data_IF_354545066904
#
_entry.id   IF_354545066904
#
_cell.length_a   1.000
_cell.length_b   1.000
_cell.length_c   1.000
_cell.angle_alpha   90.00
_cell.angle_beta   90.00
_cell.angle_gamma   90.00
#
_symmetry.space_group_name_H-M   'P 1'
#
loop_
_entity.id
_entity.type
_entity.pdbx_description
1 polymer ?
#
# COMPACT_ATOMS: atom_id res chain seq x y z
N UNK A 1 -5.56 16.12 -14.86
CA UNK A 1 -5.07 17.20 -15.52
C UNK A 1 -3.18 17.46 -15.33
N UNK A 2 -2.81 16.82 -14.14
CA UNK A 2 -1.44 16.85 -13.46
C UNK A 2 -1.10 15.91 -14.75
N UNK A 3 -1.04 14.87 -14.44
CA UNK A 3 -0.12 13.99 -15.24
C UNK A 3 -0.12 14.69 -16.85
N UNK A 4 -1.30 15.24 -17.24
CA UNK A 4 -0.36 16.13 -19.02
C UNK A 4 0.49 17.14 -18.56
N UNK A 5 0.49 17.60 -17.46
CA UNK A 5 1.35 18.59 -17.60
C UNK A 5 2.86 17.75 -17.93
N UNK A 6 3.26 16.46 -17.07
CA UNK A 6 4.30 15.96 -17.64
C UNK A 6 4.67 15.76 -18.93
N UNK A 7 6.00 16.16 -19.30
CA UNK A 7 6.72 15.98 -20.50
C UNK A 7 6.24 14.64 -21.19
N UNK A 8 5.92 14.95 -22.35
CA UNK A 8 5.47 13.69 -23.35
C UNK A 8 4.12 13.31 -23.27
N UNK A 9 3.46 13.62 -22.17
CA UNK A 9 2.12 13.22 -22.03
C UNK A 9 0.65 14.34 -22.30
N UNK A 10 1.34 15.40 -23.12
CA UNK A 10 0.59 16.14 -23.50
C UNK A 10 -0.51 16.23 -25.31
N UNK A 11 0.10 15.74 -26.23
CA UNK A 11 -0.94 15.10 -26.50
C UNK A 11 -1.55 13.99 -26.28
N UNK A 12 -3.24 14.46 -26.82
CA UNK A 12 -4.42 14.02 -26.53
C UNK A 12 -4.36 12.85 -27.40
N UNK A 13 -4.04 13.05 -28.77
CA UNK A 13 -4.53 12.43 -29.82
C UNK A 13 -3.33 11.17 -29.55
N UNK A 14 -2.59 10.98 -28.93
CA UNK A 14 -1.79 10.24 -28.45
C UNK A 14 -1.90 9.34 -27.02
N UNK A 15 -2.30 9.96 -26.34
CA UNK A 15 -2.79 9.48 -25.34
C UNK A 15 -4.15 10.15 -24.86
N UNK A 16 -5.22 9.03 -24.81
CA UNK A 16 -6.40 9.19 -24.59
C UNK A 16 -6.48 9.97 -22.74
N UNK A 17 -7.73 9.96 -22.33
CA UNK A 17 -7.58 10.23 -20.99
C UNK A 17 -7.99 9.25 -20.02
N UNK A 18 -8.54 8.15 -20.88
CA UNK A 18 -8.50 6.87 -20.64
C UNK A 18 -7.49 6.39 -20.22
N UNK A 19 -6.38 6.06 -21.50
CA UNK A 19 -5.05 5.44 -21.22
C UNK A 19 -4.25 6.19 -20.33
N UNK A 20 -4.69 7.16 -19.89
CA UNK A 20 -3.73 8.08 -18.30
C UNK A 20 -4.25 7.33 -17.14
N UNK A 21 -5.93 7.29 -17.53
CA UNK A 21 -6.44 7.08 -15.92
C UNK A 21 -6.19 5.46 -15.61
N UNK A 22 -5.95 4.67 -16.45
CA UNK A 22 -6.00 3.13 -16.33
C UNK A 22 -4.19 3.40 -16.04
N UNK A 23 -3.69 3.77 -17.00
CA UNK A 23 -2.35 3.94 -16.01
C UNK A 23 -1.94 4.26 -14.67
N UNK A 24 -2.37 5.76 -14.08
CA UNK A 24 -2.95 5.88 -12.75
C UNK A 24 -2.94 4.49 -11.90
N UNK A 25 -4.34 4.14 -12.41
CA UNK A 25 -4.43 3.01 -11.77
C UNK A 25 -3.92 1.69 -11.38
N UNK A 26 -3.24 1.23 -12.88
CA UNK A 26 -2.08 0.20 -12.44
C UNK A 26 -1.26 0.35 -11.96
N UNK A 27 -0.44 1.63 -11.73
CA UNK A 27 0.48 2.33 -10.88
C UNK A 27 0.48 2.53 -9.54
N UNK A 28 -1.38 2.48 -9.32
CA UNK A 28 -1.33 2.62 -7.80
C UNK A 28 -1.66 1.57 -7.33
N UNK A 29 -2.16 0.80 -7.98
CA UNK A 29 -2.25 -1.11 -7.77
C UNK A 29 -0.96 -1.86 -7.02
N UNK A 30 0.01 -1.42 -8.43
CA UNK A 30 1.22 -1.85 -8.21
C UNK A 30 1.99 -1.26 -6.81
N UNK A 31 1.70 -0.21 -6.58
CA UNK A 31 2.32 0.11 -5.05
C UNK A 31 1.60 -0.25 -4.03
N UNK A 32 0.27 -0.61 -4.26
CA UNK A 32 -0.41 -1.08 -3.34
C UNK A 32 0.43 -2.55 -2.71
N UNK A 33 0.75 -3.41 -3.56
CA UNK A 33 0.38 -5.10 -3.90
C UNK A 33 1.99 -5.05 -3.14
N UNK A 34 2.59 -4.09 -3.70
CA UNK A 34 4.54 -3.95 -3.55
C UNK A 34 5.01 -3.36 -1.56
N UNK A 35 4.05 -2.33 -1.45
CA UNK A 35 3.82 -1.62 0.06
C UNK A 35 3.50 -2.64 0.78
N UNK A 36 2.30 -3.70 0.48
CA UNK A 36 1.80 -4.57 1.24
C UNK A 36 0.43 -3.66 2.44
N UNK A 37 -0.01 -2.40 1.78
CA UNK A 37 -0.72 -1.63 2.54
C UNK A 37 -1.85 -0.78 1.42
N UNK A 38 -2.72 -0.61 0.97
CA UNK A 38 -3.65 0.34 0.24
C UNK A 38 -3.25 1.69 0.81
N UNK A 39 -2.82 2.84 0.01
CA UNK A 39 -2.31 4.04 -0.14
C UNK A 39 -3.52 5.04 -0.60
N UNK A 40 -5.25 4.43 -1.17
CA UNK A 40 -6.19 4.91 -1.72
C UNK A 40 -5.84 5.61 -2.99
N UNK A 41 -7.02 6.28 -3.68
CA UNK A 41 -6.98 6.82 -4.26
C UNK A 41 -6.15 7.99 -4.51
N UNK A 42 -5.41 8.50 -5.31
CA UNK A 42 -4.91 9.84 -5.06
C UNK A 42 -5.26 10.93 -4.93
N UNK A 43 -6.84 10.63 -5.04
CA UNK A 43 -7.97 11.62 -5.06
C UNK A 43 -8.55 11.55 -3.85
N UNK A 44 -8.70 10.97 -2.93
CA UNK A 44 -9.74 10.47 -2.02
C UNK A 44 -8.69 9.42 -1.09
N UNK A 45 -8.95 10.13 0.43
CA UNK A 45 -8.14 9.56 1.03
C UNK A 45 -8.84 7.65 1.99
N UNK A 46 -7.95 6.84 1.89
CA UNK A 46 -8.34 5.44 2.06
C UNK A 46 -8.60 5.14 3.38
N UNK A 47 -9.98 4.82 3.61
CA UNK A 47 -9.87 4.52 4.98
C UNK A 47 -10.91 3.93 4.25
N UNK A 48 -10.51 2.08 4.77
CA UNK A 48 -11.41 0.90 4.79
C UNK A 48 -11.66 0.41 6.50
N UNK A 49 -13.37 0.15 6.42
CA UNK A 49 -13.70 -0.50 7.16
C UNK A 49 -13.21 -1.59 7.60
N UNK A 50 -12.75 -2.21 8.65
CA UNK A 50 -12.39 -3.55 8.58
C UNK A 50 -13.38 -3.80 10.27
N UNK A 51 -13.34 -5.16 9.91
CA UNK A 51 -13.56 -6.01 11.40
C UNK A 51 -12.55 -7.56 10.85
N UNK A 52 -11.61 -7.85 12.29
CA UNK A 52 -10.87 -8.49 12.31
C UNK A 52 -11.44 -9.51 13.93
N UNK A 53 -10.72 -10.68 13.85
CA UNK A 53 -10.91 -11.50 14.77
C UNK A 53 -9.47 -11.62 15.08
N UNK A 54 -9.10 -11.65 16.58
CA UNK A 54 -8.05 -11.81 16.84
C UNK A 54 -7.86 -12.38 18.23
N UNK A 55 -6.88 -13.78 18.40
CA UNK A 55 -6.80 -14.32 19.78
C UNK A 55 -6.14 -12.92 20.62
N UNK A 56 -6.67 -13.19 21.69
CA UNK A 56 -6.25 -12.53 23.25
C UNK A 56 -4.97 -13.35 23.20
N UNK A 57 -3.71 -11.79 23.98
CA UNK A 57 -2.57 -12.43 24.21
C UNK A 57 -1.98 -12.36 25.46
N UNK A 58 -3.26 -12.60 27.05
CA UNK A 58 -3.27 -12.09 27.78
C UNK A 58 -2.49 -11.20 28.05
N UNK A 59 -2.32 -10.06 27.28
CA UNK A 59 -1.24 -8.49 27.39
C UNK A 59 -2.05 -7.34 27.58
N UNK A 60 -1.72 -6.09 27.31
CA UNK A 60 -2.44 -5.22 27.14
C UNK A 60 -2.59 -4.64 25.69
N UNK A 61 -2.15 -5.22 24.44
CA UNK A 61 -2.06 -5.16 23.24
C UNK A 61 -2.08 -6.77 22.51
N UNK A 62 -2.75 -6.11 21.51
CA UNK A 62 -2.85 -7.13 20.22
C UNK A 62 -3.08 -6.70 18.67
N UNK A 63 -2.39 -7.24 17.86
CA UNK A 63 -1.88 -7.08 16.16
C UNK A 63 -3.98 -7.55 15.85
N UNK A 64 -3.64 -6.58 14.85
CA UNK A 64 -4.68 -6.32 13.87
C UNK A 64 -3.86 -7.15 12.90
N UNK A 65 -5.42 -8.97 12.29
CA UNK A 65 -5.15 -9.27 11.46
C UNK A 65 -6.37 -9.41 10.69
N UNK A 66 -6.36 -9.60 9.10
CA UNK A 66 -7.42 -10.23 8.46
C UNK A 66 -7.43 -11.57 8.44
N UNK A 67 -8.40 -12.40 8.20
CA UNK A 67 -9.00 -13.49 8.19
C UNK A 67 -7.45 -14.55 7.35
N UNK A 68 -6.99 -13.99 6.07
CA UNK A 68 -5.91 -14.26 5.85
C UNK A 68 -4.38 -14.11 6.36
N UNK A 69 -4.77 -13.85 7.78
CA UNK A 69 -3.19 -13.26 8.20
C UNK A 69 -2.36 -12.38 8.11
N UNK A 70 -3.05 -10.75 7.19
CA UNK A 70 -2.33 -10.06 6.68
C UNK A 70 -2.44 -8.75 7.59
N UNK A 71 -1.66 -8.31 7.82
CA UNK A 71 -1.45 -7.04 9.24
C UNK A 71 -2.52 -6.03 8.75
N UNK A 72 -3.69 -5.39 9.37
CA UNK A 72 -4.28 -4.09 9.29
C UNK A 72 -3.17 -3.32 9.53
N UNK A 73 -2.72 -2.41 8.91
CA UNK A 73 -1.61 -1.36 9.20
C UNK A 73 -2.62 -0.31 8.94
N UNK A 74 -2.27 0.75 9.67
CA UNK A 74 -2.38 2.24 9.91
C UNK A 74 -4.03 2.39 10.53
N UNK A 75 -4.20 1.44 11.77
CA UNK A 75 -5.62 1.46 12.58
C UNK A 75 -5.77 3.46 13.02
N UNK A 76 -7.32 3.74 12.57
CA UNK A 76 -7.32 4.92 13.15
C UNK A 76 -8.88 5.23 13.72
N UNK A 77 -9.44 4.38 13.66
CA UNK A 77 -10.70 4.41 14.86
C UNK A 77 -10.66 2.88 15.26
N UNK A 78 -11.00 2.88 16.33
CA UNK A 78 -11.71 1.36 16.48
C UNK A 78 -13.13 1.62 17.54
N UNK A 79 -13.91 1.42 16.76
CA UNK A 79 -15.81 1.52 16.82
C UNK A 79 -15.97 0.84 18.07
N UNK A 80 -16.35 -0.74 17.79
CA UNK A 80 -16.06 -1.43 19.41
C UNK A 80 -14.76 -2.58 19.32
N UNK A 81 -14.69 -2.99 20.24
CA UNK A 81 -14.24 -4.31 21.03
C UNK A 81 -14.97 -5.16 21.52
N UNK A 82 -14.95 -6.56 21.19
CA UNK A 82 -16.21 -7.45 21.91
C UNK A 82 -14.62 -8.51 22.66
N UNK A 83 -14.89 -8.79 23.58
CA UNK A 83 -13.99 -9.96 24.36
C UNK A 83 -15.13 -11.11 24.78
N UNK A 84 -14.89 -12.13 24.04
CA UNK A 84 -15.95 -13.74 24.26
C UNK A 84 -17.05 -13.03 24.16
N UNK A 85 -17.27 -12.26 22.83
CA UNK A 85 -18.85 -11.78 22.60
C UNK A 85 -19.23 -10.64 23.23
N UNK A 86 -18.89 -10.60 24.66
CA UNK A 86 -18.81 -9.64 25.65
C UNK A 86 -18.39 -7.99 25.27
N UNK A 87 -19.34 -6.61 24.83
CA UNK A 87 -18.31 -5.79 24.42
C UNK A 87 -17.20 -5.32 25.74
N UNK A 88 -15.68 -4.74 25.22
CA UNK A 88 -15.08 -4.08 26.60
C UNK A 88 -15.87 -3.25 27.15
N UNK A 89 -15.28 -2.82 28.21
CA UNK A 89 -15.89 -2.45 29.28
C UNK A 89 -15.94 -0.52 28.54
N UNK A 90 -17.05 0.09 29.01
CA UNK A 90 -17.34 1.12 28.92
C UNK A 90 -15.71 2.07 29.93
N UNK A 91 -15.79 3.07 28.99
CA UNK A 91 -14.28 3.65 29.69
C UNK A 91 -12.87 3.40 29.34
N UNK A 92 -12.89 2.35 28.63
CA UNK A 92 -11.45 1.85 28.07
C UNK A 92 -11.22 2.17 26.74
N UNK A 93 -9.99 2.93 26.52
CA UNK A 93 -9.74 3.72 25.43
C UNK A 93 -8.67 3.02 25.08
N UNK A 94 -7.98 3.00 23.76
CA UNK A 94 -7.18 2.32 22.74
C UNK A 94 -6.33 3.42 22.18
N UNK A 95 -5.18 2.85 22.41
CA UNK A 95 -3.89 3.45 21.67
C UNK A 95 -3.29 2.65 20.64
N UNK A 96 -3.79 3.24 19.59
CA UNK A 96 -3.43 2.76 17.66
C UNK A 96 -2.18 3.39 17.44
N UNK A 97 -1.45 1.92 16.92
CA UNK A 97 -0.27 1.94 16.25
C UNK A 97 -0.23 1.89 14.98
N UNK A 98 0.65 2.62 14.39
CA UNK A 98 0.48 2.56 12.62
C UNK A 98 0.89 1.02 12.18
N UNK A 99 1.38 0.00 12.68
CA UNK A 99 1.90 -1.21 12.84
C UNK A 99 1.22 -2.33 12.98
N UNK A 100 -0.34 -1.88 12.93
CA UNK A 100 -1.58 -2.57 13.52
C UNK A 100 -1.59 -3.65 14.90
N UNK A 101 -1.26 -2.44 16.01
CA UNK A 101 -1.17 -3.11 16.84
C UNK A 101 -2.47 -2.16 17.63
N UNK A 102 -3.10 -2.42 18.73
CA UNK A 102 -4.13 -1.43 19.51
C UNK A 102 -3.22 -1.73 20.72
N UNK A 103 -3.54 -1.21 21.80
CA UNK A 103 -2.81 -1.57 23.08
C UNK A 103 -4.31 -0.82 23.76
N UNK A 104 -4.63 -1.53 24.70
CA UNK A 104 -5.64 -1.41 25.78
C UNK A 104 -4.93 -0.12 26.83
N UNK A 105 -5.55 0.42 27.24
CA UNK A 105 -5.04 1.43 28.02
C UNK A 105 -5.08 0.61 29.62
N UNK A 106 -6.22 0.02 29.68
CA UNK A 106 -6.49 -0.45 31.22
C UNK A 106 -6.63 -1.52 31.02
N UNK A 107 -6.04 -3.26 31.76
CA UNK A 107 -6.41 -4.51 31.63
C UNK A 107 -5.77 -5.11 30.56
N UNK A 108 -6.04 -6.16 30.34
CA UNK A 108 -5.28 -7.26 29.40
C UNK A 108 -6.40 -7.75 28.71
N UNK A 109 -5.99 -8.53 27.16
CA UNK A 109 -6.79 -9.11 26.41
C UNK A 109 -6.97 -10.31 26.98
N UNK A 110 -8.09 -10.95 27.29
CA UNK A 110 -8.10 -12.56 28.12
C UNK A 110 -7.30 -13.27 26.78
N UNK A 111 -6.52 -13.91 27.22
CA UNK A 111 -5.94 -14.86 26.64
C UNK A 111 -7.06 -16.46 26.67
N UNK A 112 -7.78 -17.05 25.25
CA UNK A 112 -8.68 -18.03 25.78
C UNK A 112 -7.86 -19.26 24.63
N UNK A 113 -7.89 -20.38 24.95
CA UNK A 113 -7.46 -21.53 24.31
C UNK A 113 -8.28 -21.91 23.36
N UNK A 114 -9.62 -21.35 22.97
CA UNK A 114 -9.87 -21.85 22.11
C UNK A 114 -9.74 -20.95 21.14
N UNK A 115 -9.12 -19.88 20.84
CA UNK A 115 -8.66 -18.35 20.10
C UNK A 115 -9.58 -17.87 19.53
N UNK A 116 -8.99 -16.92 18.76
CA UNK A 116 -10.08 -16.03 17.90
C UNK A 116 -11.21 -15.46 19.32
N UNK A 117 -11.02 -15.29 19.70
CA UNK A 117 -11.95 -14.40 21.00
C UNK A 117 -12.26 -12.81 21.03
N UNK A 118 -11.61 -12.54 20.51
CA UNK A 118 -11.59 -10.72 20.30
C UNK A 118 -12.01 -10.79 19.00
N UNK A 119 -12.95 -9.77 18.97
CA UNK A 119 -13.65 -9.09 17.60
C UNK A 119 -13.57 -7.32 17.56
N UNK A 120 -12.37 -6.92 16.78
CA UNK A 120 -12.27 -5.37 16.75
C UNK A 120 -13.06 -4.67 15.24
N UNK A 121 -13.68 -3.99 15.41
CA UNK A 121 -14.17 -3.47 14.46
C UNK A 121 -13.43 -1.78 14.15
N UNK A 122 -13.16 -0.86 13.26
CA UNK A 122 -12.84 -0.08 13.25
C UNK A 122 -12.39 0.31 11.42
N UNK A 123 -11.70 1.60 11.47
CA UNK A 123 -11.55 1.82 9.93
C UNK A 123 -9.75 2.00 10.35
N UNK A 124 -9.27 1.97 9.11
CA UNK A 124 -7.63 1.54 8.88
C UNK A 124 -7.38 2.14 7.32
N UNK A 125 -6.23 2.55 7.07
CA UNK A 125 -5.63 3.51 6.09
C UNK A 125 -4.94 4.77 6.48
N UNK A 126 -4.64 5.22 5.80
CA UNK A 126 -4.69 6.79 5.70
C UNK A 126 -4.78 8.02 5.68
N UNK A 127 -4.92 8.91 6.82
CA UNK A 127 -5.61 9.75 6.96
C UNK A 127 -5.57 11.09 6.34
N UNK A 128 -4.77 11.13 5.29
CA UNK A 128 -4.57 12.07 4.25
C UNK A 128 -4.21 11.48 3.17
N UNK A 129 -3.62 12.17 1.76
CA UNK A 129 -3.52 12.00 0.81
C UNK A 129 -2.27 11.00 0.86
N UNK A 130 -2.22 10.36 0.14
CA UNK A 130 -0.38 9.83 -0.14
C UNK A 130 0.51 10.75 -0.05
N UNK A 131 1.63 10.38 0.58
CA UNK A 131 2.89 11.09 1.07
C UNK A 131 3.21 11.65 -0.57
N UNK A 132 3.89 13.16 -0.64
CA UNK A 132 4.29 13.78 -2.04
C UNK A 132 5.46 12.68 -2.51
N UNK A 133 5.75 11.53 -1.81
CA UNK A 133 7.03 10.98 -2.52
C UNK A 133 6.10 9.61 -3.22
N UNK A 134 5.25 9.28 -2.76
CA UNK A 134 4.56 8.23 -3.08
C UNK A 134 3.40 8.26 -4.28
N UNK A 135 2.43 9.64 -4.37
CA UNK A 135 2.15 10.38 -5.57
C UNK A 135 3.43 10.55 -6.48
N UNK A 136 4.73 11.09 -6.00
CA UNK A 136 5.54 11.28 -7.57
C UNK A 136 6.22 9.77 -8.06
N UNK A 137 6.09 8.62 -7.45
CA UNK A 137 6.49 7.15 -7.72
C UNK A 137 5.29 6.93 -8.48
N UNK A 138 3.84 6.93 -7.87
CA UNK A 138 2.41 6.73 -9.03
C UNK A 138 2.74 7.15 -10.21
N UNK A 139 2.85 8.64 -10.26
CA UNK A 139 3.37 9.55 -11.74
C UNK A 139 4.41 9.12 -12.02
N UNK A 140 5.47 8.71 -12.07
CA UNK A 140 6.26 8.22 -12.35
C UNK A 140 6.26 6.70 -12.86
N UNK A 141 5.53 6.19 -12.81
CA UNK A 141 5.68 4.74 -13.12
C UNK A 141 4.55 4.76 -13.73
N UNK A 142 3.02 5.45 -13.71
CA UNK A 142 2.03 5.64 -14.75
C UNK A 142 2.82 6.00 -16.09
N UNK A 143 3.72 7.48 -16.07
CA UNK A 143 4.43 7.67 -16.95
C UNK A 143 4.79 6.92 -17.78
N UNK A 144 6.27 6.55 -17.18
CA UNK A 144 6.66 5.15 -17.82
C UNK A 144 6.38 4.26 -18.58
N UNK A 145 4.93 3.73 -18.38
CA UNK A 145 3.71 2.63 -18.82
C UNK A 145 3.42 3.15 -19.76
N UNK A 146 3.02 4.13 -19.95
CA UNK A 146 2.42 5.11 -21.06
C UNK A 146 3.78 4.87 -22.32
N UNK A 147 4.66 5.71 -21.87
CA UNK A 147 5.70 6.10 -22.71
C UNK A 147 6.61 4.57 -23.45
N UNK A 148 6.17 3.55 -22.63
CA UNK A 148 6.31 2.23 -22.91
C UNK A 148 5.76 1.32 -23.87
N UNK A 149 4.37 2.00 -23.85
CA UNK A 149 3.53 1.46 -24.61
C UNK A 149 3.97 1.80 -26.26
N UNK A 150 4.07 3.23 -26.58
CA UNK A 150 4.65 3.81 -27.44
C UNK A 150 6.00 2.91 -28.02
N UNK A 151 6.35 2.74 -27.15
CA UNK A 151 8.20 2.29 -27.51
C UNK A 151 8.30 1.25 -28.19
N UNK A 152 9.12 1.25 -29.16
CA UNK A 152 9.22 0.08 -30.62
C UNK A 152 10.13 -1.00 -29.91
N UNK A 153 11.11 -0.16 -29.19
CA UNK A 153 11.85 -1.55 -27.88
C UNK A 153 10.96 -2.59 -26.48
N UNK A 154 11.27 -3.66 -27.24
CA UNK A 154 10.77 -4.50 -26.25
C UNK A 154 11.15 -4.18 -24.54
N UNK A 155 10.15 -4.52 -24.01
CA UNK A 155 10.00 -4.12 -22.82
C UNK A 155 11.43 -5.20 -21.87
N UNK A 156 11.63 -6.07 -21.97
CA UNK A 156 12.81 -7.23 -21.95
C UNK A 156 13.99 -6.39 -22.55
N UNK A 157 14.50 -5.81 -23.46
CA UNK A 157 15.77 -5.16 -24.16
C UNK A 157 16.75 -4.84 -22.86
N UNK A 158 17.78 -5.81 -22.97
CA UNK A 158 18.80 -5.31 -21.96
C UNK A 158 20.01 -4.47 -22.45
N UNK A 159 19.87 -4.58 -23.53
CA UNK A 159 20.35 -3.71 -24.42
C UNK A 159 19.98 -3.21 -26.08
N UNK A 160 19.79 -1.92 -25.82
CA UNK A 160 19.52 -1.14 -27.51
C UNK A 160 20.72 -0.80 -28.45
N UNK A 161 21.01 -1.28 -29.31
CA UNK A 161 22.00 -1.17 -30.24
C UNK A 161 21.31 0.03 -31.33
N UNK A 162 21.87 1.72 -31.67
CA UNK A 162 21.70 2.34 -32.69
C UNK A 162 22.29 2.86 -33.14
N UNK A 163 22.03 3.68 -34.85
CA UNK A 163 23.64 3.99 -35.47
C UNK A 163 24.18 4.81 -34.36
N UNK A 164 23.66 5.11 -33.16
CA UNK A 164 24.21 6.87 -32.60
C UNK A 164 24.40 6.35 -31.29
N UNK A 165 24.73 5.18 -30.81
CA UNK A 165 25.27 4.72 -29.62
C UNK A 165 24.62 3.33 -29.26
N UNK A 166 24.84 2.73 -28.48
CA UNK A 166 24.36 1.53 -27.10
C UNK A 166 23.96 2.23 -26.08
N UNK A 167 22.68 1.62 -26.05
CA UNK A 167 21.91 1.80 -24.12
C UNK A 167 21.88 0.71 -23.67
N UNK A 168 22.03 0.29 -22.75
CA UNK A 168 22.21 -0.34 -21.33
C UNK A 168 20.83 -0.67 -20.64
N UNK A 169 19.82 -1.56 -20.93
CA UNK A 169 19.17 -0.90 -19.54
C UNK A 169 19.43 -2.38 -18.33
N UNK A 170 20.04 -1.20 -17.19
CA UNK A 170 20.76 -2.43 -16.05
C UNK A 170 19.41 -2.99 -15.19
N UNK A 171 18.24 -2.20 -15.33
CA UNK A 171 16.96 -2.69 -14.36
C UNK A 171 15.84 -3.72 -15.24
N UNK A 172 16.28 -4.75 -14.21
CA UNK A 172 14.84 -5.96 -14.51
C UNK A 172 13.49 -5.22 -13.66
N UNK A 173 12.42 -4.99 -14.03
CA UNK A 173 11.06 -5.24 -13.32
C UNK A 173 10.87 -6.38 -13.03
N UNK A 174 10.68 -6.70 -11.85
CA UNK A 174 9.87 -7.53 -10.97
C UNK A 174 10.89 -8.53 -10.59
N UNK A 175 12.48 -8.10 -10.07
CA UNK A 175 13.49 -8.91 -9.11
C UNK A 175 12.76 -8.61 -7.83
N UNK A 176 13.09 -9.17 -6.98
CA UNK A 176 12.90 -9.16 -5.18
C UNK A 176 13.56 -8.00 -5.15
N UNK A 177 12.74 -7.08 -4.62
CA UNK A 177 13.32 -5.82 -4.23
C UNK A 177 12.89 -4.36 -5.26
N UNK A 178 12.67 -4.86 -6.41
CA UNK A 178 12.10 -4.10 -7.83
C UNK A 178 11.42 -4.16 -8.52
N UNK A 179 10.02 -3.61 -7.91
CA UNK A 179 8.63 -3.94 -8.31
C UNK A 179 8.77 -3.23 -9.78
N UNK A 180 9.94 -1.88 -10.04
CA UNK A 180 9.88 -0.97 -11.18
C UNK A 180 11.37 -1.13 -12.00
N UNK A 181 11.30 -0.79 -12.84
CA UNK A 181 12.77 -0.58 -13.66
C UNK A 181 13.55 0.92 -13.16
N UNK A 182 12.64 1.19 -12.81
CA UNK A 182 13.05 2.84 -11.97
C UNK A 182 14.11 2.80 -10.85
N UNK A 183 15.23 2.97 -10.70
CA UNK A 183 15.49 2.78 -9.17
C UNK A 183 15.43 3.81 -7.90
N UNK A 184 15.10 5.22 -8.55
CA UNK A 184 14.19 5.86 -7.51
C UNK A 184 13.07 5.49 -7.18
N UNK A 185 11.93 5.40 -7.47
CA UNK A 185 11.18 4.56 -7.50
C UNK A 185 11.02 3.65 -6.54
N UNK A 186 12.03 2.93 -6.74
CA UNK A 186 11.92 1.29 -5.88
C UNK A 186 12.66 2.04 -4.64
N UNK A 187 13.38 3.14 -4.31
CA UNK A 187 13.96 3.35 -3.12
C UNK A 187 12.83 3.91 -2.64
N UNK A 188 11.53 4.55 -3.16
CA UNK A 188 10.63 4.97 -2.40
C UNK A 188 9.65 3.95 -1.82
N UNK A 189 9.30 2.93 -2.57
CA UNK A 189 8.97 2.25 -2.64
C UNK A 189 9.06 1.21 -1.46
N UNK A 190 10.65 1.01 -1.46
CA UNK A 190 11.37 0.31 -0.31
C UNK A 190 11.32 0.87 1.07
N UNK A 191 10.79 2.31 1.01
CA UNK A 191 11.33 2.91 2.11
C UNK A 191 9.93 2.68 3.39
N UNK A 192 8.58 2.52 2.15
CA UNK A 192 7.26 2.51 2.32
C UNK A 192 6.90 1.20 2.40
N UNK A 193 7.44 0.03 1.87
CA UNK A 193 7.03 -1.08 2.06
C UNK A 193 6.88 -1.54 3.83
N UNK A 194 5.72 -2.02 4.07
CA UNK A 194 5.22 -2.34 5.77
C UNK A 194 5.47 -3.93 5.18
N UNK A 195 6.39 -4.59 5.14
CA UNK A 195 6.40 -5.62 4.44
C UNK A 195 6.69 -7.10 5.41
N UNK A 196 6.12 -7.65 6.06
CA UNK A 196 7.06 -9.30 5.99
C UNK A 196 7.97 -9.43 6.57
N UNK A 197 8.03 -9.10 7.53
CA UNK A 197 9.73 -9.38 7.87
C UNK A 197 9.25 -11.50 8.05
N UNK A 198 9.99 -12.04 6.75
CA UNK A 198 9.93 -13.31 7.37
C UNK A 198 11.22 -13.22 7.79
N UNK A 199 11.09 -13.36 8.90
CA UNK A 199 11.86 -13.90 10.39
C UNK A 199 12.25 -15.36 9.58
#
# INVERSE_FOLDING_TARGET
AEMRALNGLGDSAVFSDADIDAAILIAGETIDDYCGTSFGDLTTPAYESFTCTVDGSGRDRVTLRTDAGVNIMYPRTVSSVTIDGVADGVGITYVLRPTGVIVRNTGTFTYDDEGRNIVVVGTAGFTDSPSESIMWAARSLARFWLLSLQSRVPERALQLTTSDGSFEMRAQAGAPGRPSPMPDVNAVLNRNRHGLRVG
#
